data_IF_518707594828
#
_entry.id   IF_518707594828
#
_cell.length_a   1.000
_cell.length_b   1.000
_cell.length_c   1.000
_cell.angle_alpha   90.00
_cell.angle_beta   90.00
_cell.angle_gamma   90.00
#
_symmetry.space_group_name_H-M   'P 1'
#
loop_
_entity.id
_entity.type
_entity.pdbx_description
1 polymer ?
#
# COMPACT_ATOMS: atom_id res chain seq x y z
N UNK A 1 -10.61 -20.45 47.27
CA UNK A 1 -9.62 -21.78 47.18
C UNK A 1 -9.94 -22.96 47.56
N UNK A 2 -11.52 -23.23 46.88
CA UNK A 2 -12.32 -24.65 47.27
C UNK A 2 -12.11 -26.08 46.15
N UNK A 3 -11.49 -25.59 45.18
CA UNK A 3 -11.68 -26.26 43.85
C UNK A 3 -11.52 -27.90 43.86
N UNK A 4 -11.93 -29.31 44.06
CA UNK A 4 -11.09 -30.25 44.63
C UNK A 4 -9.90 -30.56 43.33
N UNK A 5 -10.36 -30.61 42.34
CA UNK A 5 -9.44 -30.36 41.44
C UNK A 5 -7.90 -29.67 41.39
N UNK A 6 -7.98 -28.36 42.32
CA UNK A 6 -6.94 -27.83 42.60
C UNK A 6 -6.25 -28.12 43.88
N UNK A 7 -6.99 -29.01 44.81
CA UNK A 7 -6.26 -29.13 45.71
C UNK A 7 -5.70 -30.80 45.71
N UNK A 8 -6.54 -31.59 45.01
CA UNK A 8 -5.93 -32.92 44.09
C UNK A 8 -4.47 -32.67 43.85
N UNK A 9 -4.36 -32.02 42.74
CA UNK A 9 -3.38 -31.29 41.77
C UNK A 9 -2.23 -30.98 43.04
N UNK A 10 -2.38 -29.75 44.27
CA UNK A 10 -1.23 -29.94 44.89
C UNK A 10 -1.05 -30.78 46.15
N UNK A 11 -2.64 -31.69 46.51
CA UNK A 11 -1.69 -33.33 47.23
C UNK A 11 -0.54 -34.10 46.33
N UNK A 12 -1.32 -33.92 45.34
CA UNK A 12 -0.13 -35.16 43.80
C UNK A 12 1.59 -34.84 43.97
N UNK A 13 2.29 -33.81 44.50
CA UNK A 13 3.42 -33.22 44.89
C UNK A 13 4.38 -33.34 43.51
N UNK A 14 3.17 -33.24 42.28
CA UNK A 14 4.14 -33.14 41.11
C UNK A 14 4.55 -31.77 40.92
N UNK A 15 5.83 -31.48 40.34
CA UNK A 15 6.42 -30.36 39.64
C UNK A 15 4.99 -29.48 38.82
N UNK A 16 4.89 -28.36 39.06
CA UNK A 16 4.08 -27.66 37.73
C UNK A 16 4.65 -27.30 37.27
N UNK A 17 4.35 -27.67 35.91
CA UNK A 17 4.35 -27.41 34.68
C UNK A 17 3.91 -26.29 34.08
N UNK A 18 5.45 -25.12 34.20
CA UNK A 18 5.28 -23.49 33.83
C UNK A 18 5.41 -23.63 32.08
N UNK A 19 4.74 -23.23 31.51
CA UNK A 19 5.43 -22.81 29.91
C UNK A 19 6.67 -21.63 30.19
N UNK A 20 7.59 -22.26 29.92
CA UNK A 20 8.54 -20.76 29.88
C UNK A 20 7.91 -19.85 28.93
N UNK A 21 8.28 -18.89 28.84
CA UNK A 21 7.85 -17.76 27.67
C UNK A 21 9.52 -17.35 27.42
N UNK A 22 9.82 -17.55 26.39
CA UNK A 22 10.93 -17.37 25.51
C UNK A 22 11.16 -15.54 26.29
N UNK A 23 12.47 -15.35 26.56
CA UNK A 23 12.56 -13.95 26.66
C UNK A 23 12.96 -13.12 25.81
N UNK A 24 13.34 -13.62 24.58
CA UNK A 24 14.06 -13.22 23.49
C UNK A 24 13.09 -12.80 22.48
N UNK A 25 13.49 -11.85 21.56
CA UNK A 25 12.36 -11.31 20.45
C UNK A 25 12.41 -12.62 19.37
N UNK A 26 11.63 -13.48 18.72
CA UNK A 26 11.56 -14.03 18.13
C UNK A 26 11.92 -13.69 16.33
N UNK A 27 12.33 -14.48 15.79
CA UNK A 27 12.18 -13.85 14.30
C UNK A 27 10.67 -13.32 13.74
N UNK A 28 10.84 -12.30 12.85
CA UNK A 28 9.68 -11.79 12.28
C UNK A 28 8.79 -13.33 11.55
N UNK A 29 7.65 -13.37 11.45
CA UNK A 29 6.89 -14.51 11.20
C UNK A 29 6.40 -14.11 9.69
N UNK A 30 6.27 -14.40 9.06
CA UNK A 30 5.41 -14.13 7.26
C UNK A 30 6.11 -14.50 6.46
N UNK A 31 7.07 -13.09 5.94
CA UNK A 31 8.03 -13.48 5.14
C UNK A 31 9.53 -14.11 5.61
N UNK A 32 9.76 -14.93 4.53
CA UNK A 32 11.00 -15.39 4.48
C UNK A 32 12.37 -14.86 4.54
N UNK A 33 11.91 -14.02 3.34
CA UNK A 33 12.98 -12.66 3.05
C UNK A 33 12.98 -12.33 4.09
N UNK A 34 12.58 -11.11 4.65
CA UNK A 34 12.65 -10.54 6.31
C UNK A 34 13.17 -11.59 7.05
N UNK A 35 12.87 -12.42 7.37
CA UNK A 35 12.73 -13.70 8.65
C UNK A 35 15.01 -13.94 8.33
N UNK A 36 15.36 -13.88 7.00
CA UNK A 36 16.74 -14.28 6.52
C UNK A 36 17.52 -13.19 7.29
N UNK A 37 17.30 -11.81 6.49
CA UNK A 37 17.82 -10.65 7.13
C UNK A 37 17.47 -9.88 8.24
N UNK A 38 16.87 -10.47 8.94
CA UNK A 38 16.63 -10.21 10.42
C UNK A 38 17.78 -10.69 11.85
N UNK A 39 18.35 -9.35 11.85
CA UNK A 39 19.63 -9.32 13.11
C UNK A 39 18.63 -9.58 14.75
N UNK A 40 18.71 -10.16 15.53
CA UNK A 40 18.32 -10.34 16.36
C UNK A 40 18.81 -9.66 17.60
N UNK A 41 20.44 -8.92 17.41
CA UNK A 41 21.06 -8.29 18.05
C UNK A 41 20.41 -6.49 18.08
N UNK A 42 19.38 -6.02 17.14
CA UNK A 42 19.29 -4.64 16.54
C UNK A 42 17.82 -4.64 17.40
N UNK A 43 17.61 -3.36 17.43
CA UNK A 43 16.15 -3.44 17.80
C UNK A 43 14.91 -3.31 15.60
N UNK A 44 13.54 -3.29 16.89
CA UNK A 44 12.89 -3.68 15.29
C UNK A 44 12.76 -2.43 14.46
N UNK A 45 13.19 -1.04 15.25
CA UNK A 45 13.42 0.24 14.25
C UNK A 45 14.86 0.13 13.51
N UNK A 46 15.77 -0.33 14.42
CA UNK A 46 16.85 -0.29 13.40
C UNK A 46 16.73 -1.60 12.36
N UNK A 47 16.31 -2.54 12.33
CA UNK A 47 16.52 -3.79 11.57
C UNK A 47 15.76 -3.18 10.20
N UNK A 48 14.16 -2.33 10.13
CA UNK A 48 13.50 -1.78 9.08
C UNK A 48 13.41 -0.71 8.52
N UNK A 49 14.98 -0.13 9.25
CA UNK A 49 15.61 1.25 8.65
C UNK A 49 17.21 0.78 7.95
N UNK A 50 17.36 -0.63 8.18
CA UNK A 50 18.36 -1.17 7.58
C UNK A 50 17.98 -2.24 5.86
N UNK A 51 16.98 -2.55 6.10
CA UNK A 51 16.13 -3.37 5.02
C UNK A 51 15.77 -1.97 4.18
N UNK A 52 15.43 -0.75 4.61
CA UNK A 52 14.80 0.07 3.41
C UNK A 52 13.78 0.52 3.54
N UNK A 53 13.14 -0.16 4.93
CA UNK A 53 11.42 -0.33 5.50
C UNK A 53 11.36 0.46 6.18
N UNK A 54 10.05 0.93 6.64
CA UNK A 54 9.62 1.74 7.50
C UNK A 54 9.06 1.08 8.56
N UNK A 55 9.42 1.42 10.32
CA UNK A 55 9.19 0.62 11.23
C UNK A 55 7.75 1.42 11.68
N UNK A 56 7.55 2.30 11.72
CA UNK A 56 6.20 2.80 12.23
C UNK A 56 6.04 4.09 10.75
N UNK A 57 4.26 4.21 10.66
CA UNK A 57 3.74 5.06 9.44
C UNK A 57 3.64 6.41 10.35
N UNK A 58 3.40 6.49 11.54
CA UNK A 58 3.48 7.73 12.29
C UNK A 58 4.81 8.19 12.67
N UNK A 59 4.53 9.85 12.44
CA UNK A 59 6.04 10.32 13.43
C UNK A 59 6.00 9.95 14.86
N UNK A 60 7.31 9.38 15.03
CA UNK A 60 7.36 8.60 16.75
C UNK A 60 7.55 9.89 17.37
N UNK A 61 6.87 9.41 18.93
CA UNK A 61 6.98 10.29 19.77
C UNK A 61 8.37 10.59 20.52
N UNK A 62 9.20 11.31 21.09
CA UNK A 62 10.42 11.57 21.08
C UNK A 62 11.55 11.69 20.28
N UNK A 63 12.97 11.20 20.88
CA UNK A 63 14.15 11.30 20.22
C UNK A 63 14.31 9.73 19.06
N UNK A 64 14.44 9.60 17.56
CA UNK A 64 15.34 8.93 17.05
C UNK A 64 16.59 8.80 17.29
N UNK A 65 17.64 7.49 17.33
CA UNK A 65 18.25 7.14 17.14
C UNK A 65 19.03 7.76 15.75
N UNK A 66 20.17 8.87 15.74
CA UNK A 66 20.90 9.46 14.53
C UNK A 66 21.78 7.93 14.35
N UNK A 67 21.83 8.06 13.36
CA UNK A 67 22.81 6.98 12.37
C UNK A 67 23.65 8.27 11.76
N UNK A 68 25.15 7.54 12.68
CA UNK A 68 25.94 8.17 11.91
C UNK A 68 26.69 7.61 10.62
N UNK A 69 25.78 8.24 9.70
CA UNK A 69 25.76 8.95 8.42
C UNK A 69 26.90 9.30 7.73
N UNK A 70 28.15 9.21 7.33
CA UNK A 70 29.19 10.01 7.12
C UNK A 70 28.30 11.11 5.85
N UNK A 71 28.73 12.35 6.83
CA UNK A 71 28.35 13.67 6.00
C UNK A 71 26.50 13.81 6.08
N UNK A 72 26.04 14.14 6.89
CA UNK A 72 25.61 15.10 6.90
C UNK A 72 26.24 16.86 6.68
N UNK A 73 26.28 16.77 5.30
CA UNK A 73 26.32 18.35 4.85
C UNK A 73 25.16 18.91 5.90
N UNK A 74 26.14 19.13 6.58
CA UNK A 74 25.87 20.88 7.24
C UNK A 74 25.22 21.63 6.40
N UNK A 75 23.99 22.04 5.99
CA UNK A 75 23.62 22.81 6.20
C UNK A 75 24.43 23.97 6.18
N UNK A 76 25.07 24.64 5.83
CA UNK A 76 26.17 25.85 6.28
C UNK A 76 25.39 26.86 6.72
N UNK A 77 25.00 26.66 8.31
CA UNK A 77 24.01 27.45 9.05
C UNK A 77 22.89 28.29 8.57
N UNK A 78 21.99 27.25 8.69
CA UNK A 78 20.57 27.93 9.20
C UNK A 78 20.38 28.72 10.04
N UNK A 79 21.11 29.47 10.72
CA UNK A 79 21.59 30.97 11.56
C UNK A 79 23.03 31.82 10.71
N UNK A 80 23.85 31.35 9.63
CA UNK A 80 24.67 32.11 9.02
C UNK A 80 23.74 33.20 8.20
N UNK A 81 23.88 34.56 8.90
CA UNK A 81 23.56 35.77 8.16
C UNK A 81 24.57 35.88 6.92
N UNK A 82 24.00 35.66 5.75
CA UNK A 82 24.76 35.67 4.31
C UNK A 82 25.09 37.13 4.52
N UNK A 83 26.53 37.30 3.48
CA UNK A 83 27.04 38.69 3.66
C UNK A 83 26.37 39.13 2.49
N UNK A 84 26.28 40.98 3.39
CA UNK A 84 25.46 42.07 2.48
C UNK A 84 25.70 41.91 0.84
N UNK A 85 26.75 41.48 0.20
CA UNK A 85 26.34 41.99 -0.30
C UNK A 85 25.54 41.03 -2.06
N UNK A 86 25.12 40.00 -1.12
CA UNK A 86 23.83 39.37 -0.93
C UNK A 86 22.18 39.32 -0.89
N UNK A 87 22.43 40.63 -0.54
CA UNK A 87 21.00 41.92 -0.49
C UNK A 87 20.58 42.27 -1.59
N UNK A 88 19.39 41.59 -1.95
CA UNK A 88 18.96 41.97 -3.25
C UNK A 88 18.09 43.29 -2.50
N UNK A 89 19.24 44.77 -3.49
CA UNK A 89 18.58 45.93 -3.26
C UNK A 89 17.43 46.06 -4.74
N UNK A 90 15.94 45.99 -4.16
CA UNK A 90 15.10 45.69 -5.04
C UNK A 90 14.93 47.41 -5.27
N UNK A 91 15.28 47.81 -6.62
CA UNK A 91 14.64 49.29 -7.26
C UNK A 91 13.76 49.05 -6.92
N UNK A 92 12.47 50.11 -6.53
CA UNK A 92 11.27 50.22 -7.17
C UNK A 92 10.95 51.35 -7.48
N UNK A 93 10.52 51.71 -8.96
CA UNK A 93 9.73 52.82 -9.88
C UNK A 93 8.78 53.58 -8.98
N UNK A 94 9.40 55.12 -9.06
CA UNK A 94 8.29 56.22 -8.02
C UNK A 94 7.88 57.09 -8.85
N UNK A 95 6.77 57.63 -9.19
CA UNK A 95 6.14 58.30 -10.44
C UNK A 95 6.34 59.67 -9.33
N UNK A 96 6.84 61.34 -9.36
CA UNK A 96 6.62 62.24 -9.08
C UNK A 96 6.09 63.09 -9.61
N UNK A 97 5.32 64.15 -8.90
CA UNK A 97 5.15 65.54 -9.76
C UNK A 97 6.71 66.77 -9.75
N UNK A 98 5.75 67.62 -10.66
CA UNK A 98 6.51 68.66 -10.13
C UNK A 98 6.85 69.77 -9.86
N UNK A 99 6.29 69.06 -8.55
CA UNK A 99 7.06 69.72 -7.13
C UNK A 99 7.70 69.11 -6.00
N UNK A 100 7.95 67.46 -6.50
CA UNK A 100 8.80 66.41 -6.65
C UNK A 100 8.56 65.38 -5.31
N UNK A 101 7.29 65.35 -5.13
CA UNK A 101 6.49 64.87 -3.71
C UNK A 101 5.69 63.47 -4.77
N UNK A 102 5.80 62.75 -3.68
CA UNK A 102 5.48 61.12 -4.55
C UNK A 102 4.04 60.99 -4.53
N UNK A 103 3.70 60.80 -6.02
CA UNK A 103 2.04 60.25 -6.09
C UNK A 103 1.94 59.11 -6.01
N UNK A 104 2.90 58.19 -6.81
CA UNK A 104 2.63 56.83 -6.61
C UNK A 104 3.34 55.71 -6.55
N UNK A 105 3.39 54.96 -5.76
CA UNK A 105 5.06 53.95 -6.31
C UNK A 105 4.57 52.64 -7.20
N UNK A 106 5.04 52.16 -8.45
CA UNK A 106 4.39 51.05 -9.42
C UNK A 106 5.18 49.80 -8.86
N UNK A 107 3.93 48.72 -8.54
CA UNK A 107 4.50 47.53 -8.28
C UNK A 107 5.79 46.44 -9.58
N UNK A 108 6.81 46.16 -9.29
CA UNK A 108 7.31 44.96 -9.81
C UNK A 108 6.40 44.30 -11.19
N UNK A 109 6.97 43.93 -12.09
CA UNK A 109 6.12 43.10 -13.00
C UNK A 109 6.07 41.93 -12.70
N UNK A 110 7.03 41.16 -12.31
CA UNK A 110 6.78 39.15 -11.45
C UNK A 110 6.69 39.32 -10.09
N UNK A 111 5.64 39.99 -9.27
CA UNK A 111 4.92 39.98 -8.17
C UNK A 111 3.74 39.15 -8.26
N UNK A 112 3.52 37.94 -9.48
CA UNK A 112 2.44 37.14 -9.69
C UNK A 112 2.68 35.52 -9.01
N UNK A 113 2.27 35.73 -7.39
CA UNK A 113 2.09 34.58 -6.50
C UNK A 113 1.30 34.13 -6.90
N UNK A 114 1.56 32.84 -7.66
CA UNK A 114 1.16 31.78 -8.41
C UNK A 114 1.30 30.21 -6.95
N UNK A 115 0.96 30.33 -6.22
CA UNK A 115 0.46 29.06 -5.21
C UNK A 115 -0.19 28.30 -6.10
N UNK A 116 1.13 27.77 -7.03
CA UNK A 116 0.71 26.29 -7.92
C UNK A 116 0.31 25.23 -6.60
N UNK A 117 -0.52 24.70 -6.38
CA UNK A 117 -0.17 23.38 -5.11
C UNK A 117 0.24 22.43 -6.50
N UNK A 118 1.87 22.73 -6.01
CA UNK A 118 2.54 21.40 -5.97
C UNK A 118 2.15 20.08 -6.32
N UNK A 119 1.46 19.43 -7.34
CA UNK A 119 1.24 17.71 -7.06
C UNK A 119 2.74 17.24 -7.39
N UNK A 120 3.06 17.35 -6.21
CA UNK A 120 4.43 16.88 -6.50
C UNK A 120 4.78 15.27 -7.17
N UNK A 121 4.99 15.24 -8.18
CA UNK A 121 4.82 13.90 -9.64
C UNK A 121 5.64 13.07 -8.57
N UNK A 122 4.75 11.94 -8.10
CA UNK A 122 5.56 10.92 -6.96
C UNK A 122 7.16 10.23 -7.46
N UNK A 123 8.40 11.09 -7.60
CA UNK A 123 9.11 10.19 -8.56
C UNK A 123 9.71 8.94 -8.13
N UNK A 124 9.44 7.88 -8.78
CA UNK A 124 9.33 6.41 -8.16
C UNK A 124 10.98 6.55 -7.71
N UNK A 125 10.91 6.92 -6.11
CA UNK A 125 12.78 6.49 -5.95
C UNK A 125 13.00 5.26 -5.73
N UNK A 126 14.22 4.86 -6.92
CA UNK A 126 14.80 4.23 -6.52
C UNK A 126 14.82 2.84 -5.46
N UNK A 127 14.49 1.90 -5.47
CA UNK A 127 14.73 1.33 -4.41
C UNK A 127 15.98 0.92 -3.76
N UNK A 128 15.83 1.50 -2.60
CA UNK A 128 16.84 1.82 -1.55
C UNK A 128 17.97 0.48 -1.20
N UNK A 129 17.57 -0.62 -1.17
CA UNK A 129 17.82 -2.01 -0.69
C UNK A 129 17.58 -2.82 -1.69
N UNK A 130 18.53 -3.74 -1.75
CA UNK A 130 18.52 -5.20 -2.59
C UNK A 130 17.28 -5.68 -1.78
N UNK A 131 17.31 -5.72 -1.13
CA UNK A 131 16.15 -6.80 0.00
C UNK A 131 14.89 -6.20 -0.16
N UNK A 132 14.26 -4.90 -0.64
CA UNK A 132 13.34 -4.27 -1.30
C UNK A 132 12.73 -4.48 -2.75
N UNK A 133 13.69 -4.00 -3.51
CA UNK A 133 13.82 -4.95 -4.82
C UNK A 133 13.10 -5.54 -4.85
N UNK A 134 13.40 -7.05 -4.04
CA UNK A 134 12.82 -8.70 -4.31
C UNK A 134 11.23 -8.32 -3.88
N UNK A 135 11.53 -7.73 -2.57
CA UNK A 135 9.65 -7.65 -2.14
C UNK A 135 9.28 -7.25 -3.33
N UNK A 136 9.50 -5.68 -3.86
CA UNK A 136 8.87 -5.59 -4.84
C UNK A 136 8.54 -6.33 -6.29
N UNK A 137 9.48 -7.17 -6.58
CA UNK A 137 9.00 -8.26 -7.71
C UNK A 137 8.41 -9.55 -7.17
N UNK A 138 8.58 -10.05 -5.59
CA UNK A 138 7.54 -10.87 -5.28
C UNK A 138 6.00 -10.07 -5.42
N UNK A 139 5.61 -8.81 -5.09
CA UNK A 139 4.85 -8.34 -4.86
C UNK A 139 4.08 -8.10 -6.26
N UNK A 140 4.82 -7.65 -7.09
CA UNK A 140 4.77 -7.37 -8.58
C UNK A 140 4.26 -8.73 -9.59
N UNK A 141 4.29 -10.25 -8.96
CA UNK A 141 3.83 -11.35 -9.26
C UNK A 141 2.42 -11.56 -8.65
N UNK A 142 1.54 -11.53 -9.91
CA UNK A 142 0.29 -12.04 -8.52
C UNK A 142 0.14 -13.35 -8.95
N UNK A 143 -0.72 -13.46 -8.15
CA UNK A 143 -0.96 -15.29 -7.54
C UNK A 143 -1.81 -15.69 -8.79
N UNK A 144 -1.79 -17.00 -9.37
CA UNK A 144 -2.47 -17.62 -10.21
C UNK A 144 -4.10 -17.40 -10.21
N UNK A 145 -4.85 -16.62 -11.30
CA UNK A 145 -6.04 -16.45 -10.82
C UNK A 145 -6.61 -17.51 -12.06
N UNK A 146 -7.05 -18.34 -10.72
CA UNK A 146 -8.23 -19.35 -11.50
C UNK A 146 -9.49 -18.70 -11.52
N UNK A 147 -9.87 -19.72 -12.93
CA UNK A 147 -10.42 -18.89 -13.35
C UNK A 147 -12.31 -20.13 -12.79
N UNK A 148 -13.45 -19.05 -13.13
CA UNK A 148 -14.92 -19.89 -12.27
C UNK A 148 -15.01 -20.65 -13.17
N UNK A 149 -15.29 -22.32 -12.86
CA UNK A 149 -15.40 -23.50 -13.85
C UNK A 149 -17.48 -23.16 -13.84
N UNK A 150 -18.16 -23.44 -14.80
CA UNK A 150 -19.67 -23.66 -14.72
C UNK A 150 -19.56 -25.19 -13.81
N UNK A 151 -20.98 -25.67 -13.61
CA UNK A 151 -20.89 -27.31 -13.21
C UNK A 151 -21.23 -27.77 -14.06
N UNK A 152 -20.62 -29.33 -13.74
CA UNK A 152 -21.36 -30.50 -14.79
C UNK A 152 -22.73 -30.81 -15.09
N UNK A 153 -23.51 -30.31 -13.98
CA UNK A 153 -24.92 -30.65 -14.52
C UNK A 153 -25.67 -29.38 -15.36
N UNK A 154 -24.70 -28.08 -14.92
CA UNK A 154 -25.09 -26.30 -15.76
C UNK A 154 -24.85 -26.75 -17.13
N UNK A 155 -23.32 -27.17 -17.33
CA UNK A 155 -22.97 -27.64 -18.56
C UNK A 155 -24.29 -28.54 -19.35
N UNK A 156 -24.26 -29.87 -18.94
CA UNK A 156 -25.52 -30.61 -19.55
C UNK A 156 -27.13 -29.85 -19.84
N UNK A 157 -27.10 -29.21 -19.04
CA UNK A 157 -28.59 -28.05 -19.01
C UNK A 157 -28.35 -27.41 -20.00
N UNK A 158 -27.36 -26.51 -20.28
CA UNK A 158 -27.32 -25.67 -21.53
C UNK A 158 -26.97 -26.46 -22.57
N UNK A 159 -26.38 -27.84 -22.78
CA UNK A 159 -26.34 -29.29 -23.72
C UNK A 159 -27.76 -29.32 -24.05
N UNK A 160 -28.59 -29.36 -23.86
CA UNK A 160 -29.94 -29.92 -23.77
C UNK A 160 -31.18 -28.84 -24.28
N UNK A 161 -30.31 -27.37 -24.24
CA UNK A 161 -31.10 -26.05 -23.99
C UNK A 161 -30.64 -25.92 -26.17
N UNK A 162 -29.09 -25.97 -25.70
CA UNK A 162 -28.74 -26.18 -27.85
C UNK A 162 -28.94 -26.94 -28.33
N UNK A 163 -28.91 -28.33 -28.18
CA UNK A 163 -29.49 -29.33 -28.84
C UNK A 163 -30.87 -29.53 -29.66
N UNK A 164 -31.95 -28.88 -28.34
CA UNK A 164 -33.06 -28.43 -29.05
C UNK A 164 -33.50 -27.35 -29.72
N UNK A 165 -32.86 -26.02 -29.47
CA UNK A 165 -33.55 -24.90 -30.05
C UNK A 165 -31.94 -24.16 -30.92
N UNK A 166 -30.97 -24.45 -30.83
CA UNK A 166 -29.86 -24.30 -31.70
C UNK A 166 -29.07 -22.98 -31.26
N UNK A 167 -28.91 -21.74 -32.09
CA UNK A 167 -28.47 -20.39 -31.82
C UNK A 167 -29.50 -19.64 -30.86
N UNK A 168 -30.99 -20.28 -31.14
CA UNK A 168 -32.19 -19.32 -30.59
C UNK A 168 -31.94 -18.90 -29.20
N UNK A 169 -31.33 -17.92 -28.44
CA UNK A 169 -31.67 -17.77 -27.15
C UNK A 169 -33.01 -17.59 -26.69
N UNK A 170 -33.78 -16.90 -27.50
CA UNK A 170 -35.01 -16.29 -27.08
C UNK A 170 -35.97 -17.36 -27.13
N UNK A 171 -35.65 -18.30 -28.05
CA UNK A 171 -36.79 -19.71 -27.49
C UNK A 171 -36.16 -20.97 -26.78
N UNK A 172 -34.85 -20.64 -26.00
CA UNK A 172 -34.47 -21.35 -25.15
C UNK A 172 -35.07 -20.65 -23.75
N UNK A 173 -34.74 -19.62 -23.83
CA UNK A 173 -35.68 -18.67 -22.47
C UNK A 173 -37.07 -19.23 -22.38
N UNK A 174 -37.48 -18.67 -23.17
CA UNK A 174 -39.31 -19.08 -24.12
C UNK A 174 -39.74 -20.76 -23.22
N UNK A 175 -39.05 -21.84 -23.41
CA UNK A 175 -39.12 -23.09 -22.91
C UNK A 175 -39.36 -23.39 -21.87
N UNK A 176 -40.51 -23.68 -21.02
CA UNK A 176 -41.03 -23.63 -19.64
C UNK A 176 -40.25 -25.08 -19.32
N UNK A 177 -40.36 -26.06 -20.19
CA UNK A 177 -40.06 -27.63 -19.98
C UNK A 177 -38.54 -27.61 -19.49
N UNK A 178 -37.55 -26.81 -20.71
CA UNK A 178 -36.15 -26.95 -20.46
C UNK A 178 -35.27 -25.51 -19.21
N UNK A 179 -36.47 -24.90 -19.25
CA UNK A 179 -35.62 -23.74 -18.39
C UNK A 179 -36.88 -23.74 -17.32
N UNK A 180 -37.00 -24.58 -16.82
CA UNK A 180 -38.04 -24.38 -15.14
C UNK A 180 -37.58 -23.17 -14.64
N UNK A 181 -35.77 -22.67 -14.03
CA UNK A 181 -36.17 -21.67 -13.50
C UNK A 181 -36.06 -20.12 -14.19
N UNK A 182 -36.84 -20.17 -15.37
CA UNK A 182 -36.93 -18.97 -16.13
C UNK A 182 -35.85 -18.33 -16.68
N UNK A 183 -35.11 -18.29 -16.63
CA UNK A 183 -33.59 -17.78 -16.95
C UNK A 183 -33.92 -16.45 -18.01
N UNK A 184 -33.14 -15.55 -18.09
CA UNK A 184 -33.03 -14.69 -19.07
C UNK A 184 -32.26 -15.01 -20.10
N UNK A 185 -33.19 -14.84 -21.64
CA UNK A 185 -31.84 -14.95 -22.63
C UNK A 185 -30.19 -14.87 -22.89
N UNK A 186 -30.31 -13.47 -21.86
CA UNK A 186 -29.11 -13.18 -21.91
C UNK A 186 -27.94 -14.07 -20.71
N UNK A 187 -28.81 -14.16 -19.92
CA UNK A 187 -28.45 -15.12 -18.91
C UNK A 187 -27.62 -16.49 -19.69
N UNK A 188 -28.77 -16.95 -19.91
CA UNK A 188 -28.32 -18.39 -20.87
C UNK A 188 -27.33 -18.15 -22.29
N UNK A 189 -27.21 -16.68 -22.95
CA UNK A 189 -25.88 -16.58 -23.74
C UNK A 189 -24.85 -16.74 -22.98
N UNK A 190 -23.98 -16.18 -21.70
CA UNK A 190 -23.20 -15.60 -21.24
C UNK A 190 -22.83 -17.04 -20.86
N UNK A 191 -23.92 -18.01 -20.35
CA UNK A 191 -23.23 -19.02 -19.80
C UNK A 191 -22.66 -19.74 -20.70
N UNK A 192 -23.61 -20.34 -22.31
CA UNK A 192 -23.28 -21.06 -23.05
C UNK A 192 -21.92 -20.22 -23.98
N UNK A 193 -21.81 -19.37 -23.92
CA UNK A 193 -20.34 -18.40 -24.16
C UNK A 193 -19.15 -19.09 -23.27
N UNK A 194 -19.26 -18.58 -21.99
CA UNK A 194 -18.54 -19.38 -21.27
C UNK A 194 -18.33 -20.93 -20.75
N UNK A 195 -19.24 -21.53 -21.20
CA UNK A 195 -19.39 -22.79 -21.70
C UNK A 195 -18.55 -23.22 -22.45
N UNK A 196 -17.86 -22.92 -23.43
CA UNK A 196 -17.68 -23.09 -25.05
C UNK A 196 -18.72 -23.86 -25.71
N UNK A 197 -20.13 -23.75 -25.89
CA UNK A 197 -21.27 -24.69 -26.14
C UNK A 197 -21.58 -24.17 -27.23
N UNK A 198 -21.42 -22.42 -27.75
CA UNK A 198 -21.48 -21.87 -28.87
C UNK A 198 -21.38 -22.60 -30.24
N UNK A 199 -22.14 -23.06 -31.08
CA UNK A 199 -21.30 -23.34 -32.73
C UNK A 199 -21.24 -22.28 -32.98
#
# INVERSE_FOLDING_TARGET
MGRDLQKRKRRSQRPKVQPRKPNKLLNPRGNTLIAHNWDKKQTLAQNYRRLGLVARLKAPTGGTEKTPTTESEKDENALSIAPLEKAIISEARVQRDEDGKIIRVLPAPDSDSNDEDDEEEEEEKQPTSEVVRSLMEMARNPAPSKPRHQSEMERQWLQRLVDRHGANTVAMARDRRLNPMQQTAADIARRIEKAGLAA
#
